data_IF_911812145251
#
_entry.id   IF_911812145251
#
_cell.length_a   1.000
_cell.length_b   1.000
_cell.length_c   1.000
_cell.angle_alpha   90.00
_cell.angle_beta   90.00
_cell.angle_gamma   90.00
#
_symmetry.space_group_name_H-M   'P 1'
#
loop_
_entity.id
_entity.type
_entity.pdbx_description
1 polymer ?
#
# COMPACT_ATOMS: atom_id res chain seq x y z
N UNK A 1 19.17 -9.12 7.83
CA UNK A 1 17.61 -9.54 6.85
C UNK A 1 16.73 -9.53 8.52
N UNK A 2 15.69 -8.22 7.57
CA UNK A 2 14.24 -8.28 8.60
C UNK A 2 13.84 -9.51 9.44
N UNK A 3 14.14 -9.44 10.95
CA UNK A 3 13.51 -10.06 11.81
C UNK A 3 11.68 -10.12 11.75
N UNK A 4 11.21 -11.06 10.67
CA UNK A 4 9.73 -11.30 10.89
C UNK A 4 9.51 -11.95 11.97
N UNK A 5 8.41 -11.03 12.97
CA UNK A 5 7.99 -10.91 13.88
C UNK A 5 6.80 -11.93 14.12
N UNK A 6 7.06 -13.08 14.95
CA UNK A 6 6.17 -13.93 14.84
C UNK A 6 4.76 -13.59 14.69
N UNK A 7 3.66 -14.26 14.22
CA UNK A 7 2.34 -12.91 14.01
C UNK A 7 1.88 -13.91 15.38
N UNK A 8 1.15 -13.37 16.00
CA UNK A 8 0.79 -13.71 17.20
C UNK A 8 -0.83 -13.31 16.68
N UNK A 9 -1.85 -14.85 16.60
CA UNK A 9 -3.14 -15.02 16.09
C UNK A 9 -3.60 -14.96 17.22
N UNK A 10 -3.41 -15.35 18.79
CA UNK A 10 -3.94 -14.81 19.99
C UNK A 10 -5.27 -13.94 20.04
N UNK A 11 -4.70 -12.68 19.16
CA UNK A 11 -5.47 -10.85 19.02
C UNK A 11 -6.14 -10.97 17.76
N UNK A 12 -7.20 -10.92 17.56
CA UNK A 12 -8.32 -11.04 16.16
C UNK A 12 -8.18 -9.80 15.56
N UNK A 13 -7.74 -8.61 16.84
CA UNK A 13 -7.93 -7.42 16.24
C UNK A 13 -6.37 -7.22 15.69
N UNK A 14 -5.24 -7.62 16.31
CA UNK A 14 -3.54 -7.75 15.70
C UNK A 14 -3.80 -8.25 14.37
N UNK A 15 -4.15 -9.53 14.81
CA UNK A 15 -4.11 -10.33 13.05
C UNK A 15 -4.91 -9.63 12.11
N UNK A 16 -5.82 -9.03 12.16
CA UNK A 16 -6.51 -7.82 11.31
C UNK A 16 -6.17 -7.10 10.93
N UNK A 17 -5.30 -5.97 11.77
CA UNK A 17 -4.55 -5.35 11.17
C UNK A 17 -3.34 -5.42 10.53
N UNK A 18 -2.48 -6.27 10.89
CA UNK A 18 -1.24 -7.07 10.43
C UNK A 18 -2.24 -7.75 8.45
N UNK A 19 -3.00 -8.49 8.76
CA UNK A 19 -3.43 -8.72 7.42
C UNK A 19 -3.84 -7.43 6.38
N UNK A 20 -4.40 -6.29 7.03
CA UNK A 20 -4.88 -5.22 5.99
C UNK A 20 -3.86 -4.63 5.98
N UNK A 21 -2.74 -4.34 6.92
CA UNK A 21 -1.17 -3.82 6.04
C UNK A 21 -0.61 -4.45 5.21
N UNK A 22 -0.57 -5.71 5.52
CA UNK A 22 -0.03 -6.43 4.33
C UNK A 22 -0.56 -6.53 2.86
N UNK A 23 -1.90 -6.57 2.80
CA UNK A 23 -2.88 -6.64 2.08
C UNK A 23 -2.67 -5.28 0.86
N UNK A 24 -2.25 -4.07 1.82
CA UNK A 24 -2.09 -2.81 1.31
C UNK A 24 -0.85 -2.44 0.76
N UNK A 25 -0.39 -2.86 1.71
CA UNK A 25 1.60 -3.08 1.22
C UNK A 25 1.67 -4.00 -0.56
N UNK A 26 1.08 -5.40 -0.39
CA UNK A 26 0.77 -5.71 -1.72
C UNK A 26 0.06 -4.87 -2.80
N UNK A 27 -0.67 -4.60 -2.51
CA UNK A 27 -1.84 -3.52 -3.20
C UNK A 27 -0.67 -2.28 -4.15
N UNK A 28 -0.15 -1.48 -3.43
CA UNK A 28 1.32 -0.96 -3.47
C UNK A 28 1.93 -1.35 -4.81
N UNK A 29 2.84 -2.28 -4.13
CA UNK A 29 3.66 -2.95 -5.46
C UNK A 29 3.11 -3.51 -6.13
N UNK A 30 1.77 -3.97 -6.68
CA UNK A 30 0.96 -4.41 -7.71
C UNK A 30 1.04 -3.02 -8.50
N UNK A 31 0.58 -2.18 -7.86
CA UNK A 31 0.12 -0.96 -8.30
C UNK A 31 1.45 -0.43 -8.94
N UNK A 32 2.53 -0.16 -8.68
CA UNK A 32 3.92 -0.30 -8.76
C UNK A 32 4.14 -0.30 -9.99
N UNK A 33 4.25 -2.08 -9.73
CA UNK A 33 4.68 -2.96 -11.40
C UNK A 33 3.92 -2.99 -12.44
N UNK A 34 2.58 -2.44 -12.43
CA UNK A 34 1.49 -2.32 -13.29
C UNK A 34 1.32 -0.61 -14.20
N UNK A 35 2.04 -0.38 -12.85
CA UNK A 35 2.53 1.28 -13.30
C UNK A 35 0.74 2.43 -13.26
N UNK A 36 -0.15 1.69 -12.60
CA UNK A 36 -1.58 1.72 -12.05
C UNK A 36 -1.21 2.91 -10.90
N UNK A 37 -2.15 4.03 -11.02
CA UNK A 37 -2.24 4.85 -9.92
C UNK A 37 -2.46 4.31 -8.80
N UNK A 38 -2.23 4.12 -7.63
CA UNK A 38 -3.23 3.71 -6.49
C UNK A 38 -4.06 5.32 -5.91
N UNK A 39 -5.31 4.28 -5.97
CA UNK A 39 -6.10 5.92 -5.46
C UNK A 39 -6.97 5.69 -4.17
N UNK A 40 -6.78 6.33 -2.78
CA UNK A 40 -7.41 6.04 -1.55
C UNK A 40 -8.69 7.25 -1.47
N UNK A 41 -9.81 6.54 -1.35
CA UNK A 41 -11.04 7.36 -1.24
C UNK A 41 -11.15 7.16 0.45
N UNK A 42 -11.48 8.60 0.62
CA UNK A 42 -11.57 8.35 2.24
C UNK A 42 -13.41 8.87 2.32
N UNK A 43 -14.02 7.90 3.10
CA UNK A 43 -15.48 8.06 2.92
C UNK A 43 -16.11 8.69 3.65
N UNK A 44 -15.19 9.97 4.70
CA UNK A 44 -15.84 10.17 6.22
C UNK A 44 -15.69 11.78 5.02
N UNK A 45 -14.37 12.16 4.63
CA UNK A 45 -14.27 13.46 3.84
C UNK A 45 -14.73 13.53 2.56
N UNK A 46 -15.34 12.22 2.32
CA UNK A 46 -15.96 12.32 0.65
C UNK A 46 -14.93 12.42 -0.26
N UNK A 47 -13.28 11.95 -0.26
CA UNK A 47 -12.42 12.63 -1.25
C UNK A 47 -11.48 11.61 -1.14
N UNK A 48 -10.53 11.82 -2.46
CA UNK A 48 -9.47 11.24 -3.04
C UNK A 48 -8.59 12.15 -1.76
N UNK A 49 -7.85 10.58 -0.92
CA UNK A 49 -6.89 11.56 0.05
C UNK A 49 -5.23 11.32 0.01
N UNK A 50 -5.37 10.19 -0.96
CA UNK A 50 -3.87 9.54 -1.59
C UNK A 50 -4.18 9.17 -3.28
N UNK A 51 -2.65 9.64 -4.00
CA UNK A 51 -3.22 9.27 -5.26
C UNK A 51 -1.18 8.89 -5.15
N UNK A 52 -0.80 7.52 -5.28
CA UNK A 52 0.72 7.07 -5.52
C UNK A 52 0.74 6.93 -7.14
N UNK A 53 1.20 8.04 -7.91
CA UNK A 53 1.49 8.18 -9.00
C UNK A 53 3.01 7.40 -9.29
N UNK A 54 2.95 6.74 -10.53
CA UNK A 54 4.33 6.69 -10.51
C UNK A 54 4.90 7.77 -11.06
N UNK A 55 6.37 8.33 -10.31
CA UNK A 55 7.08 9.09 -11.02
C UNK A 55 7.76 8.72 -12.50
N UNK A 56 6.66 9.52 -13.70
CA UNK A 56 7.51 8.74 -14.79
C UNK A 56 8.92 9.35 -14.29
N UNK A 57 10.09 8.38 -14.43
CA UNK A 57 11.20 8.80 -14.61
C UNK A 57 11.08 9.84 -15.75
N UNK A 58 11.53 11.30 -16.13
CA UNK A 58 11.74 11.68 -17.33
C UNK A 58 12.96 11.96 -17.33
N UNK A 59 13.26 11.06 -18.80
CA UNK A 59 14.56 10.73 -19.39
C UNK A 59 14.31 11.31 -20.12
N UNK A 60 14.32 12.78 -19.39
CA UNK A 60 15.08 14.07 -20.53
C UNK A 60 16.94 13.71 -20.64
N UNK A 61 17.24 12.70 -20.77
CA UNK A 61 18.71 12.69 -21.06
C UNK A 61 18.67 12.13 -22.58
N UNK A 62 19.62 13.60 -23.24
CA UNK A 62 19.72 13.75 -24.21
C UNK A 62 21.05 12.87 -25.26
#
# INVERSE_FOLDING_TARGET
MPVEEPIDYSDPGKYALKALTDAVNKLKEECRRTGRPLVVWDPEKKKVVEKYYRKSKNHKDR
#
